data_IF_888905501156
#
_entry.id   IF_888905501156
#
_cell.length_a   1.000
_cell.length_b   1.000
_cell.length_c   1.000
_cell.angle_alpha   90.00
_cell.angle_beta   90.00
_cell.angle_gamma   90.00
#
_symmetry.space_group_name_H-M   'P 1'
#
loop_
_entity.id
_entity.type
_entity.pdbx_description
1 polymer ?
#
# COMPACT_ATOMS: atom_id res chain seq x y z
N UNK A 1 17.38 -21.71 6.86
CA UNK A 1 16.93 -22.81 7.49
C UNK A 1 17.10 -23.09 9.05
N UNK A 2 18.53 -23.20 8.98
CA UNK A 2 19.06 -23.24 10.65
C UNK A 2 18.26 -21.99 11.74
N UNK A 3 17.48 -21.21 11.52
CA UNK A 3 16.64 -20.55 12.13
C UNK A 3 15.47 -20.93 12.19
N UNK A 4 14.60 -21.25 11.38
CA UNK A 4 13.29 -22.16 11.30
C UNK A 4 13.51 -23.60 12.32
N UNK A 5 14.78 -24.22 12.14
CA UNK A 5 14.40 -25.14 12.86
C UNK A 5 15.05 -25.40 14.75
N UNK A 6 15.55 -24.23 14.65
CA UNK A 6 16.25 -23.31 16.10
C UNK A 6 14.93 -22.89 16.49
N UNK A 7 13.97 -22.21 16.30
CA UNK A 7 12.66 -21.79 16.71
C UNK A 7 11.77 -23.05 17.29
N UNK A 8 11.53 -23.80 15.74
CA UNK A 8 10.71 -25.06 16.08
C UNK A 8 11.06 -25.84 17.27
N UNK A 9 12.56 -26.12 17.64
CA UNK A 9 12.79 -26.71 18.97
C UNK A 9 12.56 -26.08 19.99
N UNK A 10 12.57 -24.38 19.72
CA UNK A 10 12.57 -23.95 21.17
C UNK A 10 11.29 -24.23 21.73
N UNK A 11 10.23 -23.80 20.81
CA UNK A 11 8.70 -23.47 21.30
C UNK A 11 8.03 -24.75 20.94
N UNK A 12 8.06 -25.74 19.81
CA UNK A 12 7.06 -26.88 19.10
C UNK A 12 5.78 -25.89 19.28
N UNK A 13 4.62 -26.62 19.33
CA UNK A 13 3.49 -26.19 19.68
C UNK A 13 3.38 -24.73 19.92
N UNK A 14 3.86 -24.34 20.52
CA UNK A 14 4.30 -23.06 21.25
C UNK A 14 4.01 -21.68 19.84
N UNK A 15 4.57 -22.46 18.81
CA UNK A 15 4.74 -21.29 17.85
C UNK A 15 3.38 -21.06 17.33
N UNK A 16 2.43 -21.61 17.70
CA UNK A 16 0.70 -21.07 17.50
C UNK A 16 0.79 -20.06 18.16
N UNK A 17 1.71 -19.61 19.35
CA UNK A 17 0.86 -18.04 20.30
C UNK A 17 1.76 -17.30 20.05
N UNK A 18 2.17 -17.39 18.62
CA UNK A 18 2.20 -16.28 18.43
C UNK A 18 1.74 -15.78 17.16
N UNK A 19 0.22 -15.40 18.00
CA UNK A 19 -0.61 -15.00 16.81
C UNK A 19 -1.37 -13.61 16.77
N UNK A 20 -2.25 -13.38 16.45
CA UNK A 20 -2.83 -12.12 16.81
C UNK A 20 -3.62 -12.01 17.77
N UNK A 21 -4.44 -13.28 17.96
CA UNK A 21 -5.26 -13.66 19.20
C UNK A 21 -3.97 -13.49 19.90
N UNK A 22 -3.05 -14.02 20.31
CA UNK A 22 -1.84 -13.89 21.00
C UNK A 22 -1.58 -12.46 22.13
N UNK A 23 -1.77 -11.61 20.74
CA UNK A 23 -0.95 -10.31 20.44
C UNK A 23 -2.08 -9.11 21.29
N UNK A 24 -3.33 -9.55 20.89
CA UNK A 24 -4.58 -8.95 21.34
C UNK A 24 -5.01 -9.08 23.07
N UNK A 25 -4.48 -10.73 23.07
CA UNK A 25 -4.52 -10.91 24.61
C UNK A 25 -3.61 -10.36 25.57
N UNK A 26 -2.38 -9.78 25.35
CA UNK A 26 -0.52 -9.28 25.41
C UNK A 26 -1.57 -7.52 25.48
N UNK A 27 -2.05 -7.14 24.75
CA UNK A 27 -2.43 -6.12 24.93
C UNK A 27 -3.55 -5.72 25.84
N UNK A 28 -4.51 -6.33 26.07
CA UNK A 28 -5.51 -6.07 27.30
C UNK A 28 -5.28 -6.44 28.00
N UNK A 29 -4.03 -7.37 28.73
CA UNK A 29 -3.04 -7.31 30.12
C UNK A 29 -2.40 -6.34 30.26
N UNK A 30 -1.58 -5.95 29.44
CA UNK A 30 -0.88 -4.35 29.20
C UNK A 30 -1.70 -3.55 29.97
N UNK A 31 -2.74 -3.14 29.27
CA UNK A 31 -3.66 -1.97 29.65
C UNK A 31 -4.06 -2.50 31.06
N UNK A 32 -4.57 -3.52 31.08
CA UNK A 32 -4.80 -3.94 32.67
C UNK A 32 -3.87 -3.35 33.79
N UNK A 33 -2.81 -3.71 33.42
CA UNK A 33 -1.47 -3.78 34.42
C UNK A 33 -1.11 -2.31 34.45
N UNK A 34 -1.22 -1.52 33.53
CA UNK A 34 -0.49 -0.68 33.17
C UNK A 34 -1.44 0.89 33.71
N UNK A 35 -3.16 0.71 33.85
CA UNK A 35 -3.76 1.87 33.39
C UNK A 35 -3.75 2.35 34.86
N UNK A 36 -4.01 3.86 35.20
CA UNK A 36 -4.35 4.30 36.13
C UNK A 36 -5.85 4.52 36.58
N UNK A 37 -6.21 4.76 37.41
CA UNK A 37 -7.52 4.74 38.30
C UNK A 37 -8.02 6.19 36.94
N UNK A 38 -9.22 5.97 36.50
CA UNK A 38 -9.73 7.44 35.85
C UNK A 38 -9.25 7.90 34.95
N UNK A 39 -7.47 7.11 34.35
CA UNK A 39 -7.21 7.57 33.19
C UNK A 39 -7.77 7.06 31.88
N UNK A 40 -7.89 7.83 30.87
CA UNK A 40 -8.52 7.36 29.48
C UNK A 40 -7.58 5.98 28.53
N UNK A 41 -8.50 5.71 28.05
CA UNK A 41 -7.23 4.33 27.28
C UNK A 41 -8.43 4.38 25.97
N UNK A 42 -7.14 5.25 24.75
CA UNK A 42 -7.30 4.90 23.34
C UNK A 42 -6.40 4.45 22.66
N UNK A 43 -6.99 3.14 21.66
CA UNK A 43 -5.90 2.29 21.09
C UNK A 43 -6.24 3.03 19.83
N UNK A 44 -4.98 3.39 19.57
CA UNK A 44 -4.10 3.61 18.31
C UNK A 44 -3.76 2.78 17.39
N UNK A 45 -3.50 2.31 16.32
CA UNK A 45 -3.61 1.00 15.56
C UNK A 45 -3.07 1.94 13.90
N UNK A 46 -2.08 1.11 13.04
CA UNK A 46 -2.22 1.75 11.62
C UNK A 46 -1.73 0.02 11.01
N UNK A 47 -2.42 -0.08 10.00
CA UNK A 47 -1.84 -1.42 9.13
C UNK A 47 -2.29 -2.43 9.43
N UNK A 48 -1.69 -3.63 9.66
CA UNK A 48 -1.80 -5.07 10.55
C UNK A 48 -1.99 -4.66 11.88
N UNK A 49 -1.89 -3.20 12.36
CA UNK A 49 -2.52 -3.08 13.51
C UNK A 49 -3.93 -2.66 14.04
N UNK A 50 -4.32 -2.40 12.51
CA UNK A 50 -5.84 -2.25 13.05
C UNK A 50 -6.97 -3.77 13.04
N UNK A 51 -6.38 -4.72 12.32
CA UNK A 51 -6.70 -6.41 12.33
C UNK A 51 -6.08 -6.89 13.93
N UNK A 52 -5.36 -6.43 14.62
CA UNK A 52 -4.82 -6.59 15.71
C UNK A 52 -5.57 -6.33 16.74
N UNK A 53 -5.86 -4.61 16.60
CA UNK A 53 -6.71 -3.49 17.32
C UNK A 53 -8.49 -4.29 17.34
N UNK A 54 -8.36 -4.87 15.86
CA UNK A 54 -10.55 -5.10 15.98
C UNK A 54 -10.28 -6.56 16.66
N UNK A 55 -9.05 -7.59 16.97
CA UNK A 55 -9.15 -8.68 17.10
C UNK A 55 -9.25 -8.29 19.17
N UNK A 56 -8.39 -7.59 19.29
CA UNK A 56 -8.77 -6.67 21.11
C UNK A 56 -9.99 -6.15 21.31
N UNK A 57 -10.29 -5.70 20.29
CA UNK A 57 -11.77 -4.72 20.83
C UNK A 57 -12.95 -6.35 20.73
N UNK A 58 -12.73 -7.23 19.78
CA UNK A 58 -13.42 -8.24 20.32
C UNK A 58 -13.23 -9.07 21.67
N UNK A 59 -12.15 -8.87 21.92
CA UNK A 59 -11.88 -10.12 23.47
C UNK A 59 -12.12 -8.73 24.65
N UNK A 60 -12.07 -7.32 24.57
CA UNK A 60 -12.02 -6.64 25.81
C UNK A 60 -12.82 -5.11 24.94
N UNK A 61 -14.34 -5.30 24.82
CA UNK A 61 -14.95 -4.67 24.20
C UNK A 61 -15.30 -3.56 25.23
N UNK A 62 -15.17 -3.10 26.07
CA UNK A 62 -15.34 -2.09 27.11
C UNK A 62 -14.12 -1.55 27.66
N UNK A 63 -12.82 -2.02 27.01
CA UNK A 63 -11.86 -1.80 28.29
C UNK A 63 -11.11 -0.09 27.20
N UNK A 64 -10.98 0.27 26.37
CA UNK A 64 -10.78 1.02 25.68
C UNK A 64 -11.91 2.19 25.75
N UNK A 65 -11.91 3.38 25.75
CA UNK A 65 -12.05 4.62 25.96
C UNK A 65 -12.31 5.33 24.24
N UNK A 66 -11.66 4.84 23.33
CA UNK A 66 -11.47 5.54 22.32
C UNK A 66 -11.18 4.76 21.18
N UNK A 67 -10.98 4.33 19.86
CA UNK A 67 -9.94 3.90 18.64
C UNK A 67 -9.93 4.20 17.71
N UNK A 68 -8.85 4.70 17.37
CA UNK A 68 -7.93 5.77 15.99
C UNK A 68 -7.50 4.55 14.93
N UNK A 69 -8.06 4.10 13.84
CA UNK A 69 -7.77 2.70 12.93
C UNK A 69 -7.04 3.54 11.67
N UNK A 70 -6.27 3.28 11.12
CA UNK A 70 -5.45 4.03 10.04
C UNK A 70 -5.05 3.19 9.24
N UNK A 71 -5.07 3.02 7.93
CA UNK A 71 -4.71 1.49 7.08
C UNK A 71 -5.52 0.69 7.11
N UNK A 72 -7.01 0.55 7.15
CA UNK A 72 -7.25 -0.49 7.64
C UNK A 72 -7.65 -1.70 7.29
N UNK A 73 -7.19 -2.80 7.69
CA UNK A 73 -7.58 -4.23 7.15
C UNK A 73 -8.72 -4.69 7.49
N UNK A 74 -9.30 -5.44 6.47
CA UNK A 74 -10.57 -5.67 7.30
C UNK A 74 -10.50 -7.13 8.31
N UNK A 75 -11.91 -7.28 8.95
CA UNK A 75 -11.85 -8.08 9.98
C UNK A 75 -11.24 -9.42 9.46
N UNK A 76 -11.56 -9.95 8.32
CA UNK A 76 -11.11 -11.09 8.32
C UNK A 76 -10.00 -11.27 7.52
N UNK A 77 -9.07 -10.07 7.46
CA UNK A 77 -7.77 -10.65 7.36
C UNK A 77 -7.44 -9.10 6.02
N UNK A 78 -6.18 -8.63 6.72
CA UNK A 78 -5.53 -8.05 5.22
C UNK A 78 -5.75 -8.54 3.86
N UNK A 79 -5.26 -7.67 3.24
CA UNK A 79 -5.23 -8.08 1.79
C UNK A 79 -3.98 -9.41 1.26
N UNK A 80 -4.06 -9.94 0.67
CA UNK A 80 -3.13 -10.74 0.09
C UNK A 80 -2.54 -10.36 -1.69
N UNK A 81 -4.03 -10.00 -1.91
CA UNK A 81 -4.35 -9.71 -3.75
C UNK A 81 -3.63 -8.22 -4.12
N UNK A 82 -2.50 -8.48 -3.65
CA UNK A 82 -1.45 -7.33 -4.15
C UNK A 82 -1.80 -6.99 -5.78
N UNK A 83 -1.81 -7.79 -6.10
CA UNK A 83 -2.15 -7.57 -7.76
C UNK A 83 -3.43 -6.83 -8.25
N UNK A 84 -4.69 -7.20 -7.56
CA UNK A 84 -5.79 -6.31 -7.55
C UNK A 84 -6.03 -5.10 -7.00
N UNK A 85 -5.04 -4.79 -5.76
CA UNK A 85 -4.72 -3.61 -5.22
C UNK A 85 -4.32 -3.11 -6.18
N UNK A 86 -2.97 -3.06 -6.90
CA UNK A 86 -2.40 -2.78 -7.89
C UNK A 86 -3.21 -2.19 -9.16
N UNK A 87 -3.62 -2.51 -9.59
CA UNK A 87 -4.64 -2.43 -10.68
C UNK A 87 -5.84 -1.64 -10.19
N UNK A 88 -6.44 -1.63 -9.17
CA UNK A 88 -7.57 -0.64 -8.87
C UNK A 88 -6.92 0.34 -8.56
N UNK A 89 -5.90 0.73 -7.97
CA UNK A 89 -4.93 2.16 -7.75
C UNK A 89 -4.80 2.70 -8.93
N UNK A 90 -4.19 1.97 -9.73
CA UNK A 90 -3.81 2.39 -11.08
C UNK A 90 -4.73 3.34 -11.73
N UNK A 91 -6.35 2.31 -11.71
CA UNK A 91 -7.47 2.13 -12.82
C UNK A 91 -8.14 3.78 -12.18
N UNK A 92 -7.82 4.09 -10.82
CA UNK A 92 -8.30 5.51 -10.38
C UNK A 92 -7.33 6.96 -10.41
N UNK A 93 -5.83 6.49 -10.42
CA UNK A 93 -4.97 7.41 -10.65
C UNK A 93 -4.94 7.31 -12.42
N UNK A 94 -5.23 6.69 -13.19
CA UNK A 94 -5.63 7.07 -14.73
C UNK A 94 -7.30 7.90 -14.58
N UNK A 95 -7.85 7.55 -14.02
CA UNK A 95 -9.46 8.10 -13.82
C UNK A 95 -8.81 10.09 -13.58
N UNK A 96 -8.00 9.83 -12.96
CA UNK A 96 -7.29 11.37 -12.40
C UNK A 96 -7.17 11.89 -13.74
N UNK A 97 -6.40 11.76 -14.60
CA UNK A 97 -6.04 11.87 -15.84
C UNK A 97 -7.35 12.69 -16.60
N UNK A 98 -8.25 11.67 -16.61
CA UNK A 98 -9.33 12.16 -17.83
C UNK A 98 -10.11 13.17 -17.32
N UNK A 99 -9.85 13.97 -16.04
CA UNK A 99 -10.84 15.05 -15.50
C UNK A 99 -10.11 16.23 -15.93
N UNK A 100 -8.50 15.81 -15.82
CA UNK A 100 -7.69 17.41 -16.15
C UNK A 100 -7.30 17.25 -17.40
N UNK A 101 -7.22 18.85 -18.07
CA UNK A 101 -6.95 18.70 -20.01
C UNK A 101 -5.71 18.49 -20.36
N UNK A 102 -4.82 18.84 -19.58
CA UNK A 102 -3.26 19.15 -19.75
C UNK A 102 -2.98 17.33 -19.59
N UNK A 103 -3.51 16.83 -18.81
CA UNK A 103 -2.70 15.43 -18.52
C UNK A 103 -3.77 14.41 -19.94
N UNK A 104 -4.85 14.81 -20.38
CA UNK A 104 -5.64 14.27 -21.40
C UNK A 104 -4.56 14.51 -22.91
N UNK A 105 -4.21 15.86 -22.67
CA UNK A 105 -3.19 15.94 -23.75
C UNK A 105 -2.08 15.07 -24.21
N UNK A 106 -1.70 14.55 -22.96
CA UNK A 106 -0.69 13.87 -23.18
C UNK A 106 -1.17 12.02 -23.18
N UNK A 107 -2.10 11.76 -22.55
CA UNK A 107 -1.94 10.17 -22.27
C UNK A 107 -3.65 10.07 -23.54
N UNK A 108 -4.35 10.83 -24.06
CA UNK A 108 -5.95 10.77 -24.40
C UNK A 108 -6.88 11.20 -23.72
N UNK A 109 -7.86 11.59 -24.60
CA UNK A 109 -9.37 11.07 -23.55
C UNK A 109 -9.74 10.22 -22.56
N UNK A 110 -9.49 9.26 -22.83
CA UNK A 110 -9.65 7.99 -22.27
C UNK A 110 -8.01 7.44 -22.01
N UNK A 111 -7.72 7.75 -20.46
CA UNK A 111 -6.19 7.67 -20.26
C UNK A 111 -6.03 5.58 -19.90
N UNK A 112 -7.04 5.33 -19.76
CA UNK A 112 -7.12 3.75 -19.27
C UNK A 112 -6.98 3.43 -20.54
N UNK A 113 -8.18 2.78 -21.91
CA UNK A 113 -8.15 2.63 -22.92
C UNK A 113 -6.77 2.61 -23.59
N UNK A 114 -5.84 3.96 -23.34
CA UNK A 114 -4.66 4.17 -23.92
C UNK A 114 -3.26 3.63 -23.08
N UNK A 115 -3.46 3.07 -21.88
CA UNK A 115 -2.66 2.46 -21.44
C UNK A 115 -2.79 1.19 -21.72
N UNK A 116 -4.13 0.38 -22.32
CA UNK A 116 -4.27 -0.84 -22.62
C UNK A 116 -3.39 -0.92 -23.76
N UNK A 117 -3.45 -0.13 -25.04
CA UNK A 117 -2.50 -0.10 -25.84
C UNK A 117 -1.15 -0.29 -25.68
N UNK A 118 -0.80 0.46 -25.00
CA UNK A 118 0.65 0.77 -24.39
C UNK A 118 1.28 -0.77 -24.28
N UNK A 119 0.36 -1.26 -23.46
CA UNK A 119 0.55 -2.40 -22.73
C UNK A 119 0.70 -3.84 -24.30
N UNK A 120 -0.48 -3.53 -25.12
CA UNK A 120 -0.39 -4.33 -26.02
C UNK A 120 0.26 -4.26 -27.15
N UNK A 121 1.12 -3.03 -27.36
CA UNK A 121 2.50 -2.68 -28.08
C UNK A 121 3.35 -2.99 -27.41
N UNK A 122 3.52 -3.30 -25.73
CA UNK A 122 5.06 -3.69 -25.51
C UNK A 122 4.82 -5.02 -25.29
N UNK A 123 4.13 -5.60 -25.66
CA UNK A 123 3.42 -7.23 -25.75
C UNK A 123 3.98 -7.75 -26.95
N UNK A 124 4.27 -6.90 -27.77
CA UNK A 124 4.48 -6.78 -29.07
C UNK A 124 6.09 -6.05 -29.75
N UNK A 125 6.85 -6.53 -28.41
CA UNK A 125 8.32 -5.85 -28.70
C UNK A 125 8.27 -4.08 -28.59
N UNK A 126 7.10 -3.53 -28.31
CA UNK A 126 7.45 -2.02 -28.41
C UNK A 126 8.43 -1.59 -26.43
N UNK A 127 9.45 -0.66 -27.09
CA UNK A 127 10.59 -0.49 -26.12
C UNK A 127 11.39 -1.24 -25.16
N UNK A 128 11.58 -2.30 -25.69
CA UNK A 128 12.18 -3.59 -25.44
C UNK A 128 13.59 -3.42 -25.22
N UNK A 129 14.09 -1.68 -25.61
CA UNK A 129 15.34 -1.30 -24.73
C UNK A 129 15.63 -1.18 -23.68
N UNK A 130 14.01 -1.20 -22.96
CA UNK A 130 14.12 -1.22 -21.09
C UNK A 130 14.84 -2.50 -20.44
N UNK A 131 13.93 -3.75 -21.51
CA UNK A 131 13.70 -4.78 -20.55
C UNK A 131 13.76 -6.01 -21.27
N UNK A 132 14.04 -5.45 -22.28
CA UNK A 132 14.10 -7.27 -23.24
C UNK A 132 12.34 -7.51 -23.43
N UNK A 133 12.28 -8.82 -23.13
CA UNK A 133 10.56 -9.74 -23.47
C UNK A 133 10.28 -9.04 -22.20
N UNK A 134 10.57 -8.58 -21.08
CA UNK A 134 9.87 -8.42 -19.76
C UNK A 134 9.68 -7.35 -19.32
N UNK A 135 9.36 -6.44 -20.58
CA UNK A 135 9.01 -5.27 -20.40
C UNK A 135 7.77 -5.03 -20.06
N UNK A 136 6.59 -5.61 -20.42
CA UNK A 136 5.52 -5.42 -19.88
C UNK A 136 5.38 -5.55 -18.00
N UNK A 137 6.63 -6.66 -17.51
CA UNK A 137 6.32 -6.94 -16.37
C UNK A 137 6.78 -5.71 -15.18
N UNK A 138 8.10 -4.90 -16.37
CA UNK A 138 8.80 -4.09 -15.52
C UNK A 138 7.69 -2.68 -15.51
N UNK A 139 7.40 -2.44 -17.06
CA UNK A 139 6.36 -1.48 -16.54
C UNK A 139 5.00 -1.47 -15.46
N UNK A 140 4.39 -2.32 -15.52
CA UNK A 140 3.59 -2.97 -13.95
C UNK A 140 4.49 -2.54 -12.78
N UNK A 141 6.02 -3.08 -12.72
CA UNK A 141 6.31 -2.64 -11.47
C UNK A 141 6.87 -1.42 -11.59
N UNK A 142 6.99 -0.60 -12.57
CA UNK A 142 7.00 0.69 -12.78
C UNK A 142 5.64 1.21 -12.45
N UNK A 143 4.84 1.26 -12.27
CA UNK A 143 3.58 1.87 -11.97
C UNK A 143 3.35 1.34 -10.22
N UNK A 144 3.41 0.38 -10.11
CA UNK A 144 3.47 -0.22 -8.83
C UNK A 144 4.29 0.37 -7.18
N UNK A 145 5.76 0.62 -8.17
CA UNK A 145 6.54 1.77 -7.01
C UNK A 145 5.86 2.81 -6.63
N UNK A 146 5.14 3.62 -8.01
CA UNK A 146 4.82 5.09 -8.25
C UNK A 146 3.40 5.11 -7.68
N UNK A 147 2.68 4.14 -7.79
CA UNK A 147 0.91 3.88 -7.37
C UNK A 147 1.13 4.17 -5.46
N UNK A 148 -0.14 4.68 -4.88
CA UNK A 148 -0.25 5.20 -3.94
C UNK A 148 0.65 6.19 -2.92
N UNK A 149 1.21 6.86 -3.99
CA UNK A 149 1.70 8.28 -3.31
C UNK A 149 1.04 9.41 -3.92
N UNK A 150 0.53 10.57 -3.41
CA UNK A 150 -0.23 11.51 -4.54
C UNK A 150 1.02 12.14 -5.04
N UNK A 151 1.76 12.70 -4.16
CA UNK A 151 2.97 13.46 -5.12
C UNK A 151 3.60 12.57 -6.19
N UNK A 152 3.67 11.18 -6.33
CA UNK A 152 3.90 10.53 -7.30
C UNK A 152 2.94 10.19 -8.67
N UNK A 153 1.35 10.20 -8.66
CA UNK A 153 0.62 10.43 -9.36
C UNK A 153 1.08 10.88 -11.00
N UNK A 154 1.36 11.76 -11.00
CA UNK A 154 2.14 12.41 -12.05
C UNK A 154 3.26 11.49 -12.65
N UNK A 155 4.16 11.15 -11.68
CA UNK A 155 5.19 10.21 -12.32
C UNK A 155 4.77 9.15 -12.41
N UNK A 156 3.91 8.03 -11.80
CA UNK A 156 3.07 7.20 -12.58
C UNK A 156 2.28 7.26 -14.18
N UNK A 157 1.65 8.55 -14.30
CA UNK A 157 1.02 8.48 -15.63
C UNK A 157 2.36 9.35 -16.61
N UNK A 158 3.40 9.90 -16.36
CA UNK A 158 4.46 10.74 -17.19
C UNK A 158 4.95 9.03 -17.50
N UNK A 159 5.29 8.29 -16.42
CA UNK A 159 5.88 6.94 -16.94
C UNK A 159 5.03 6.57 -18.24
N UNK A 160 4.18 6.26 -18.10
CA UNK A 160 3.24 5.24 -19.11
C UNK A 160 3.32 6.19 -20.61
N UNK A 161 3.07 7.83 -20.71
CA UNK A 161 3.27 8.46 -21.72
C UNK A 161 4.96 8.54 -21.91
N UNK A 162 5.88 8.10 -21.60
CA UNK A 162 7.15 8.26 -22.03
C UNK A 162 7.49 6.81 -22.38
N UNK A 163 6.84 5.51 -22.01
CA UNK A 163 6.60 4.23 -23.16
C UNK A 163 6.29 4.56 -23.57
N UNK A 164 4.98 5.20 -24.03
CA UNK A 164 4.36 5.00 -25.28
C UNK A 164 4.95 5.43 -26.64
N UNK A 165 5.80 6.25 -26.24
CA UNK A 165 6.54 7.42 -26.82
C UNK A 165 8.06 6.73 -27.47
N UNK A 166 8.17 5.81 -26.31
CA UNK A 166 10.17 5.16 -26.18
C UNK A 166 11.38 5.74 -27.40
N UNK A 167 11.32 7.01 -27.01
CA UNK A 167 12.58 7.86 -27.68
C UNK A 167 13.72 6.88 -26.67
N UNK A 168 15.18 7.82 -27.34
CA UNK A 168 16.34 7.07 -26.77
C UNK A 168 16.34 7.74 -25.07
N UNK A 169 15.66 9.07 -25.07
CA UNK A 169 15.48 9.95 -24.12
C UNK A 169 14.61 9.61 -23.12
N UNK A 170 13.65 9.08 -23.61
CA UNK A 170 12.70 8.38 -23.19
C UNK A 170 13.10 7.05 -21.99
N UNK A 171 13.71 6.23 -22.62
CA UNK A 171 14.26 5.06 -21.83
C UNK A 171 15.40 5.40 -20.87
N UNK A 172 16.19 6.00 -21.24
CA UNK A 172 17.19 6.71 -20.18
C UNK A 172 16.33 7.15 -18.78
N UNK A 173 15.42 8.36 -19.10
CA UNK A 173 14.77 8.64 -18.43
C UNK A 173 13.79 7.72 -17.27
N UNK A 174 13.19 6.87 -17.87
CA UNK A 174 12.34 5.38 -17.08
C UNK A 174 13.75 4.58 -16.19
N UNK A 175 14.57 4.19 -17.62
CA UNK A 175 15.55 3.53 -16.39
C UNK A 175 16.29 4.56 -15.31
N UNK A 176 15.89 5.75 -15.16
CA UNK A 176 16.77 6.55 -13.71
C UNK A 176 15.46 5.97 -12.85
N UNK A 177 13.95 6.26 -13.53
CA UNK A 177 13.28 5.91 -12.57
C UNK A 177 13.14 4.28 -11.71
N UNK A 178 13.94 3.99 -12.27
CA UNK A 178 14.13 2.18 -12.11
C UNK A 178 15.10 2.57 -10.91
N UNK A 179 16.15 2.94 -11.27
CA UNK A 179 16.77 3.26 -10.13
C UNK A 179 16.82 3.52 -8.66
N UNK A 180 16.05 4.62 -8.90
CA UNK A 180 15.47 5.49 -7.53
C UNK A 180 15.11 4.44 -6.67
N UNK A 181 13.60 3.79 -7.81
CA UNK A 181 12.33 3.09 -7.04
C UNK A 181 12.30 1.47 -7.16
N UNK A 182 13.47 1.10 -7.60
CA UNK A 182 13.38 -0.62 -7.70
C UNK A 182 15.33 -0.67 -7.41
N UNK A 183 15.62 -0.27 -6.00
CA UNK A 183 17.05 -0.49 -5.84
C UNK A 183 17.30 -1.64 -5.42
N UNK A 184 16.14 -2.89 -5.37
CA UNK A 184 16.64 -3.89 -5.29
C UNK A 184 16.66 -4.89 -6.49
N UNK A 185 16.25 -4.21 -7.93
CA UNK A 185 16.49 -4.68 -8.99
C UNK A 185 18.08 -4.05 -9.54
N UNK A 186 19.00 -3.59 -8.77
CA UNK A 186 20.28 -2.88 -8.97
C UNK A 186 21.16 -3.19 -7.35
N UNK A 187 22.61 -3.31 -7.17
CA UNK A 187 22.88 -4.13 -6.30
C UNK A 187 23.17 -3.18 -5.29
N UNK A 188 21.78 -2.97 -4.05
CA UNK A 188 22.13 -2.32 -2.69
C UNK A 188 21.35 -3.34 -1.50
N UNK A 189 22.09 -3.09 -0.74
CA UNK A 189 21.85 -3.92 0.41
C UNK A 189 20.24 -3.54 1.35
N UNK A 190 19.66 -5.00 1.63
CA UNK A 190 18.27 -4.53 2.68
C UNK A 190 18.59 -4.65 4.02
N UNK A 191 18.05 -3.43 4.64
CA UNK A 191 18.09 -3.11 5.92
C UNK A 191 17.39 -4.52 6.42
N UNK A 192 17.75 -5.30 7.75
CA UNK A 192 17.24 -6.55 8.54
C UNK A 192 16.98 -5.69 10.01
N UNK A 193 15.72 -6.08 10.09
CA UNK A 193 14.62 -5.46 11.71
C UNK A 193 13.64 -6.08 11.98
N UNK A 194 12.80 -6.68 10.72
CA UNK A 194 11.57 -7.61 10.92
C UNK A 194 11.37 -8.95 11.07
N UNK A 195 10.92 -9.40 11.76
CA UNK A 195 11.49 -10.93 11.74
C UNK A 195 9.86 -11.42 10.70
N UNK A 196 10.65 -11.78 9.28
CA UNK A 196 10.08 -12.36 8.16
C UNK A 196 8.96 -14.07 8.59
N UNK A 197 9.68 -14.29 9.70
CA UNK A 197 9.09 -15.33 9.89
C UNK A 197 7.56 -15.56 10.98
N UNK A 198 7.60 -14.28 11.93
CA UNK A 198 6.58 -14.07 12.60
C UNK A 198 5.24 -13.60 11.07
N UNK A 199 6.03 -12.76 10.23
CA UNK A 199 4.98 -11.84 9.27
C UNK A 199 4.05 -13.19 8.76
N UNK A 200 5.20 -14.05 8.17
CA UNK A 200 4.49 -15.50 7.50
C UNK A 200 3.35 -16.26 8.64
N UNK A 201 3.86 -16.26 9.17
CA UNK A 201 3.22 -17.16 10.47
C UNK A 201 1.89 -16.69 10.73
N UNK A 202 1.93 -15.19 10.56
CA UNK A 202 0.60 -14.59 11.05
C UNK A 202 -0.31 -14.54 9.67
N UNK A 203 0.57 -14.30 8.07
CA UNK A 203 -0.56 -13.85 6.72
C UNK A 203 -1.28 -15.97 6.93
N UNK A 204 -0.06 -16.63 6.26
CA UNK A 204 -0.38 -17.90 6.37
C UNK A 204 -1.52 -18.32 7.39
N UNK A 205 -1.59 -18.25 8.18
CA UNK A 205 -2.89 -18.62 9.21
C UNK A 205 -4.05 -17.79 9.20
N UNK A 206 -3.94 -16.52 9.08
CA UNK A 206 -4.99 -15.55 8.89
C UNK A 206 -5.55 -14.72 7.73
N UNK A 207 -4.80 -14.53 6.64
CA UNK A 207 -5.49 -13.79 5.08
C UNK A 207 -5.86 -14.22 4.23
N UNK A 208 -5.44 -15.49 4.55
CA UNK A 208 -5.93 -16.48 3.05
C UNK A 208 -7.48 -16.74 3.34
N UNK A 209 -8.45 -16.12 4.04
CA UNK A 209 -10.18 -16.33 4.12
C UNK A 209 -10.65 -16.95 2.89
N UNK A 210 -10.25 -18.34 2.40
CA UNK A 210 -10.43 -19.08 1.32
C UNK A 210 -10.29 -19.14 0.16
N UNK A 211 -9.27 -17.86 -0.19
CA UNK A 211 -8.37 -18.14 -1.59
C UNK A 211 -7.64 -18.85 -1.49
N UNK A 212 -7.18 -19.27 -2.63
CA UNK A 212 -6.19 -20.44 -2.79
C UNK A 212 -4.67 -20.09 -3.40
N UNK A 213 -3.66 -20.99 -3.70
CA UNK A 213 -2.47 -20.31 -4.16
C UNK A 213 -2.69 -20.06 -5.81
N UNK A 214 -3.21 -20.87 -6.35
CA UNK A 214 -3.87 -20.98 -7.53
C UNK A 214 -4.71 -19.83 -7.98
N UNK A 215 -5.50 -19.77 -7.53
CA UNK A 215 -6.84 -17.96 -7.56
C UNK A 215 -5.63 -16.98 -7.71
N UNK A 216 -4.31 -16.87 -6.75
CA UNK A 216 -3.79 -15.98 -6.46
C UNK A 216 -2.53 -15.86 -7.97
N UNK A 217 -2.15 -16.98 -8.37
CA UNK A 217 -1.38 -17.03 -9.83
C UNK A 217 -2.47 -16.75 -10.92
N UNK A 218 -3.69 -16.88 -10.85
CA UNK A 218 -4.53 -16.65 -12.04
C UNK A 218 -5.18 -15.30 -12.01
N UNK A 219 -4.81 -14.60 -10.95
CA UNK A 219 -5.45 -13.48 -10.55
C UNK A 219 -4.73 -12.24 -11.70
N UNK A 220 -3.31 -12.73 -11.66
CA UNK A 220 -2.30 -12.06 -12.33
C UNK A 220 -2.99 -12.02 -13.95
N UNK A 221 -3.11 -12.53 -14.66
CA UNK A 221 -3.89 -12.48 -15.96
C UNK A 221 -5.42 -11.76 -16.22
N UNK A 222 -6.18 -11.42 -15.15
CA UNK A 222 -7.09 -10.49 -15.24
C UNK A 222 -7.07 -9.28 -15.00
N UNK A 223 -5.93 -8.71 -14.30
CA UNK A 223 -5.56 -7.34 -14.49
C UNK A 223 -4.87 -6.96 -15.03
N UNK A 224 -4.68 -5.51 -16.02
CA UNK A 224 -3.72 -5.01 -16.36
C UNK A 224 -2.30 -4.54 -15.87
N UNK A 225 -2.31 -3.68 -14.98
CA UNK A 225 -1.43 -2.92 -13.75
C UNK A 225 -0.95 -4.12 -13.05
N UNK A 226 -0.30 -5.48 -13.32
CA UNK A 226 -0.05 -6.97 -12.49
C UNK A 226 1.39 -7.25 -12.51
N UNK A 227 2.04 -6.67 -10.99
CA UNK A 227 3.31 -6.60 -10.63
C UNK A 227 3.75 -8.12 -10.66
N UNK A 228 2.24 -9.30 -10.35
CA UNK A 228 3.03 -10.74 -10.20
C UNK A 228 3.22 -10.70 -9.11
N UNK A 229 2.92 -10.40 -7.74
CA UNK A 229 3.35 -10.54 -5.91
C UNK A 229 2.51 -11.42 -5.45
N UNK A 230 1.18 -12.13 -6.54
CA UNK A 230 0.52 -13.11 -6.35
C UNK A 230 1.01 -14.97 -6.48
N UNK A 231 2.27 -14.81 -7.50
CA UNK A 231 3.16 -15.88 -7.17
C UNK A 231 3.80 -16.13 -6.32
N UNK A 232 4.75 -15.06 -5.82
CA UNK A 232 5.26 -14.99 -4.82
C UNK A 232 4.68 -15.56 -3.36
N UNK A 233 3.60 -15.04 -3.23
CA UNK A 233 2.68 -15.66 -2.49
C UNK A 233 2.10 -16.44 -2.03
N UNK A 234 1.85 -17.17 -3.30
CA UNK A 234 1.50 -18.59 -3.57
C UNK A 234 2.34 -19.52 -3.80
N UNK A 235 3.78 -19.39 -3.65
CA UNK A 235 5.05 -20.08 -3.64
C UNK A 235 4.89 -20.04 -2.23
N UNK A 236 5.18 -18.75 -1.50
CA UNK A 236 5.64 -19.05 0.39
C UNK A 236 4.30 -19.54 1.06
N UNK A 237 3.04 -19.90 0.94
CA UNK A 237 2.04 -20.53 1.15
C UNK A 237 2.47 -21.87 1.03
N UNK A 238 2.15 -22.65 -0.15
CA UNK A 238 2.79 -23.75 -0.57
C UNK A 238 4.11 -24.47 0.16
N UNK A 239 5.12 -23.83 0.21
CA UNK A 239 6.44 -23.65 1.28
C UNK A 239 6.51 -23.77 2.42
N UNK A 240 5.30 -23.28 3.38
CA UNK A 240 5.11 -23.00 4.29
C UNK A 240 5.62 -24.02 5.05
N UNK A 241 6.47 -23.94 6.12
CA UNK A 241 6.89 -25.22 6.71
C UNK A 241 6.20 -26.03 8.10
N UNK A 242 5.65 -24.76 8.85
CA UNK A 242 5.05 -24.54 10.10
C UNK A 242 3.24 -24.68 10.29
N UNK A 243 2.58 -25.46 11.05
CA UNK A 243 1.53 -25.74 11.44
C UNK A 243 0.89 -24.34 11.41
N UNK A 244 -0.21 -24.00 10.50
CA UNK A 244 -1.02 -22.85 10.65
C UNK A 244 -1.68 -23.11 11.67
N UNK A 245 -2.02 -22.01 12.42
CA UNK A 245 -3.10 -21.84 14.05
C UNK A 245 -4.32 -21.63 13.41
N UNK A 246 -5.38 -21.83 14.03
CA UNK A 246 -7.07 -21.61 13.82
C UNK A 246 -7.33 -20.36 14.81
N UNK A 247 -7.94 -19.50 13.95
CA UNK A 247 -8.84 -18.71 14.77
C UNK A 247 -10.63 -18.82 15.13
N UNK A 248 -10.91 -18.32 15.63
CA UNK A 248 -11.97 -18.92 16.01
C UNK A 248 -13.01 -17.88 14.88
N UNK A 249 -14.29 -18.26 14.84
CA UNK A 249 -14.81 -17.16 13.41
C UNK A 249 -15.64 -15.97 13.80
N UNK A 250 -15.97 -16.49 15.23
CA UNK A 250 -16.51 -15.03 16.48
C UNK A 250 -15.43 -14.01 16.40
N UNK A 251 -14.23 -14.32 16.43
CA UNK A 251 -13.46 -13.54 16.06
C UNK A 251 -12.51 -12.96 14.79
N UNK A 252 -12.64 -13.22 13.78
CA UNK A 252 -13.08 -13.25 12.38
C UNK A 252 -14.08 -11.82 11.83
N UNK A 253 -15.07 -10.94 13.14
CA UNK A 253 -15.47 -9.92 11.92
C UNK A 253 -15.31 -8.81 13.05
N UNK A 254 -16.01 -7.56 12.41
CA UNK A 254 -16.04 -6.21 13.13
C UNK A 254 -16.31 -6.59 15.11
N UNK A 255 -15.46 -6.19 15.40
CA UNK A 255 -15.88 -5.81 16.98
C UNK A 255 -16.97 -5.19 17.26
N UNK A 256 -18.01 -5.89 17.96
CA UNK A 256 -20.00 -5.08 18.35
C UNK A 256 -19.69 -4.02 19.33
N UNK A 257 -18.77 -3.23 18.91
CA UNK A 257 -18.28 -1.95 19.83
C UNK A 257 -19.19 -0.81 19.24
N UNK A 258 -19.72 -0.02 20.80
CA UNK A 258 -20.45 1.28 20.36
C UNK A 258 -19.38 2.28 20.96
N UNK A 259 -17.84 2.17 21.38
CA UNK A 259 -17.17 2.90 21.91
C UNK A 259 -16.95 3.44 20.34
N UNK A 260 -16.20 4.88 20.38
CA UNK A 260 -16.21 6.24 19.45
C UNK A 260 -15.14 5.71 18.63
N UNK A 261 -15.23 5.31 17.41
CA UNK A 261 -13.79 5.18 16.53
C UNK A 261 -14.00 6.10 15.34
N UNK A 262 -12.79 6.84 15.24
CA UNK A 262 -12.03 6.82 14.38
C UNK A 262 -11.81 5.88 12.99
N UNK A 263 -11.84 6.07 12.09
CA UNK A 263 -11.66 4.65 11.24
C UNK A 263 -10.71 5.82 9.81
N UNK A 264 -9.76 5.65 9.60
CA UNK A 264 -8.99 6.93 8.56
C UNK A 264 -8.36 5.60 7.50
N UNK A 265 -8.37 6.13 6.31
CA UNK A 265 -7.93 5.13 4.79
C UNK A 265 -7.72 5.85 3.46
N UNK A 266 -6.51 6.02 3.22
CA UNK A 266 -6.20 6.44 1.66
C UNK A 266 -7.42 5.79 0.95
N UNK A 267 -7.83 6.84 -0.40
CA UNK A 267 -8.29 6.16 -1.39
C UNK A 267 -7.19 5.49 -2.48
N UNK A 268 -5.88 5.62 -2.45
CA UNK A 268 -4.96 5.18 -2.86
C UNK A 268 -4.17 4.30 -2.34
N UNK A 269 -4.25 3.74 -0.99
CA UNK A 269 -4.17 2.66 -0.13
C UNK A 269 -3.51 1.16 -0.84
N UNK A 270 -2.22 0.60 -1.15
CA UNK A 270 -1.87 -0.26 -2.04
C UNK A 270 -2.46 -1.63 -1.27
N UNK A 271 -1.83 -1.20 0.14
CA UNK A 271 -1.75 -2.32 1.55
C UNK A 271 -3.04 -2.72 1.97
N UNK A 272 -3.95 -1.42 2.11
CA UNK A 272 -4.78 -2.32 2.38
C UNK A 272 -6.12 -0.94 2.10
N UNK A 273 -6.55 -1.61 0.68
CA UNK A 273 -7.04 -0.65 -0.19
C UNK A 273 -8.60 -0.92 0.38
N UNK A 274 -9.22 0.50 -0.04
CA UNK A 274 -10.17 1.05 0.68
C UNK A 274 -11.77 0.35 -0.27
N UNK A 275 -11.41 -0.65 -1.26
CA UNK A 275 -12.61 -1.51 -1.67
C UNK A 275 -12.59 -2.26 -1.11
N UNK A 276 -11.77 -2.93 -0.17
CA UNK A 276 -11.72 -4.39 0.63
C UNK A 276 -12.83 -3.84 2.31
N UNK A 277 -12.89 -2.45 2.53
CA UNK A 277 -13.45 -2.00 3.09
C UNK A 277 -15.35 -1.88 3.32
N UNK A 278 -15.86 -2.40 2.16
CA UNK A 278 -17.01 -2.83 1.76
C UNK A 278 -17.87 -3.01 3.24
N UNK A 279 -18.75 -2.42 3.64
CA UNK A 279 -20.04 -2.11 5.35
C UNK A 279 -19.12 -1.83 6.31
N UNK A 280 -18.25 -1.36 6.29
CA UNK A 280 -17.44 -0.76 7.55
C UNK A 280 -18.47 0.13 8.48
N UNK A 281 -19.00 1.18 7.68
CA UNK A 281 -20.42 1.95 7.84
C UNK A 281 -21.31 1.29 8.32
N UNK A 282 -21.77 -0.03 8.12
CA UNK A 282 -23.21 -0.47 8.44
C UNK A 282 -22.43 -1.41 9.38
N UNK A 283 -21.28 -2.01 9.92
CA UNK A 283 -20.50 -2.47 10.73
C UNK A 283 -20.25 -1.41 12.55
N UNK A 284 -20.32 0.29 11.62
CA UNK A 284 -19.54 0.97 13.04
C UNK A 284 -20.80 2.47 12.40
N UNK A 285 -22.07 2.09 12.73
CA UNK A 285 -23.43 3.02 12.26
C UNK A 285 -23.62 4.13 13.63
N UNK A 286 -22.84 4.14 14.47
CA UNK A 286 -22.78 4.80 15.41
C UNK A 286 -22.78 6.62 15.61
N UNK A 287 -22.86 7.42 16.08
CA UNK A 287 -22.88 9.12 16.09
C UNK A 287 -21.42 9.31 16.61
N UNK A 288 -20.93 8.42 17.04
CA UNK A 288 -19.56 8.61 17.65
C UNK A 288 -18.31 7.64 16.59
N UNK A 289 -18.94 7.06 15.78
CA UNK A 289 -17.80 6.50 14.50
C UNK A 289 -18.03 7.02 13.47
N UNK A 290 -16.94 7.32 12.56
CA UNK A 290 -16.36 7.75 11.94
C UNK A 290 -15.52 7.78 10.99
N UNK A 291 -16.16 7.13 9.94
CA UNK A 291 -14.88 6.81 8.76
C UNK A 291 -14.32 8.09 8.21
N UNK A 292 -13.10 7.95 7.42
CA UNK A 292 -12.72 9.17 6.57
C UNK A 292 -11.85 8.28 5.67
N UNK A 293 -12.29 9.14 4.70
CA UNK A 293 -11.73 8.15 3.45
C UNK A 293 -11.03 9.75 2.96
N UNK A 294 -9.60 9.63 3.06
CA UNK A 294 -8.03 10.22 2.65
C UNK A 294 -8.28 10.59 1.14
N UNK A 295 -8.42 11.38 0.16
CA UNK A 295 -8.32 11.71 -1.01
C UNK A 295 -6.74 11.89 -1.72
N UNK A 296 -6.68 10.72 -2.29
CA UNK A 296 -5.18 10.72 -3.04
C UNK A 296 -4.15 9.98 -2.48
N UNK A 297 -4.57 9.64 -1.37
CA UNK A 297 -3.52 9.31 -0.37
C UNK A 297 -3.31 7.62 -0.41
N UNK A 298 -1.89 7.80 -0.22
CA UNK A 298 -1.96 6.09 -0.43
C UNK A 298 -2.10 5.65 1.65
N UNK A 299 -0.80 4.31 1.43
CA UNK A 299 -1.05 3.85 3.13
C UNK A 299 -0.57 4.98 4.21
N UNK A 300 -0.81 5.20 5.35
CA UNK A 300 -0.18 5.84 5.96
C UNK A 300 -1.08 7.16 6.19
N UNK A 301 -1.64 7.15 5.43
CA UNK A 301 -2.53 8.85 5.11
C UNK A 301 -3.03 9.46 6.31
N UNK A 302 -3.17 8.57 7.25
CA UNK A 302 -3.42 9.15 8.86
C UNK A 302 -2.47 9.55 9.25
N UNK A 303 -1.16 9.96 9.07
CA UNK A 303 0.00 10.81 9.12
C UNK A 303 -0.09 12.19 8.54
N UNK A 304 -0.43 12.16 7.31
CA UNK A 304 -0.78 13.25 6.80
C UNK A 304 -1.15 14.73 7.63
N UNK A 305 -1.03 16.16 7.24
CA UNK A 305 -1.36 16.94 8.13
C UNK A 305 -2.74 17.01 8.70
N UNK A 306 -3.67 16.85 7.11
CA UNK A 306 -5.26 17.14 7.73
C UNK A 306 -5.70 16.36 8.54
N UNK A 307 -5.65 14.59 8.05
CA UNK A 307 -5.67 13.82 9.00
C UNK A 307 -5.20 13.51 10.25
N UNK A 308 -4.00 13.82 10.19
CA UNK A 308 -3.37 13.93 11.69
C UNK A 308 -3.71 15.28 12.67
N UNK A 309 -4.27 16.13 12.19
CA UNK A 309 -5.19 17.32 12.80
C UNK A 309 -6.67 16.82 13.10
N UNK A 310 -7.25 15.55 12.21
CA UNK A 310 -8.97 15.19 12.90
C UNK A 310 -8.43 14.36 14.12
N UNK A 311 -7.29 13.48 13.94
CA UNK A 311 -7.00 12.43 14.66
C UNK A 311 -7.02 12.85 15.92
N UNK A 312 -5.90 14.41 16.30
CA UNK A 312 -5.63 15.33 17.38
C UNK A 312 -7.29 15.36 17.90
N UNK A 313 -8.13 16.15 17.34
CA UNK A 313 -9.65 16.36 17.53
C UNK A 313 -9.99 15.39 18.14
N UNK A 314 -10.20 14.14 17.58
CA UNK A 314 -10.88 13.02 18.18
C UNK A 314 -10.14 12.61 19.42
N UNK A 315 -9.17 12.79 19.28
CA UNK A 315 -8.52 12.08 20.73
C UNK A 315 -8.36 13.12 21.70
N UNK A 316 -8.60 14.38 21.36
CA UNK A 316 -9.37 15.47 22.78
C UNK A 316 -10.48 15.43 23.13
N UNK A 317 -11.52 14.94 22.24
CA UNK A 317 -13.02 14.74 22.61
C UNK A 317 -13.63 13.79 21.61
N UNK A 318 -13.40 12.14 21.61
CA UNK A 318 -13.92 11.22 21.00
C UNK A 318 -15.53 11.09 21.04
N UNK A 319 -16.25 11.87 21.58
CA UNK A 319 -17.80 12.32 21.79
C UNK A 319 -18.31 13.21 21.05
N UNK A 320 -17.21 13.78 20.30
CA UNK A 320 -17.85 14.91 18.89
C UNK A 320 -16.87 14.19 17.56
N UNK A 321 -18.30 14.16 16.28
CA UNK A 321 -17.63 14.16 15.34
C UNK A 321 -16.42 14.91 14.79
N UNK A 322 -15.15 14.61 14.25
CA UNK A 322 -14.38 15.81 14.50
C UNK A 322 -14.56 16.23 12.45
N UNK A 323 -14.05 18.02 12.55
CA UNK A 323 -14.46 18.37 11.22
C UNK A 323 -13.18 17.53 10.83
N UNK A 324 -13.97 17.07 9.04
CA UNK A 324 -13.17 16.74 8.00
C UNK A 324 -12.84 17.73 6.72
N UNK A 325 -13.47 18.70 6.87
CA UNK A 325 -13.55 19.76 5.91
C UNK A 325 -11.93 20.32 5.30
N UNK A 326 -11.22 19.68 5.80
CA UNK A 326 -9.14 20.11 5.08
C UNK A 326 -9.29 19.09 3.96
N UNK A 327 -9.94 18.00 4.30
CA UNK A 327 -9.94 16.90 2.97
C UNK A 327 -10.55 17.43 1.41
N UNK A 328 -11.32 18.59 1.70
CA UNK A 328 -11.52 19.12 0.10
C UNK A 328 -10.19 20.07 -0.29
N UNK A 329 -9.14 20.54 0.26
CA UNK A 329 -7.90 20.66 -0.34
C UNK A 329 -6.89 19.54 -0.80
N UNK A 330 -7.51 18.60 -0.31
CA UNK A 330 -6.04 16.85 -0.98
C UNK A 330 -6.99 16.72 -2.08
N UNK A 331 -8.17 16.91 -2.66
CA UNK A 331 -8.79 16.40 -4.19
C UNK A 331 -8.13 16.71 -5.34
N UNK A 332 -7.89 17.72 -5.44
CA UNK A 332 -6.70 18.47 -6.28
C UNK A 332 -5.25 17.68 -6.59
N UNK A 333 -5.05 17.14 -7.85
CA UNK A 333 -3.44 16.64 -8.39
C UNK A 333 -2.61 17.69 -8.50
N UNK A 334 -1.47 18.12 -8.79
CA UNK A 334 -0.86 18.45 -9.61
C UNK A 334 -0.29 17.59 -10.42
N UNK A 335 -1.06 17.53 -11.73
CA UNK A 335 -0.51 16.66 -12.58
C UNK A 335 0.22 17.18 -13.50
N UNK A 336 1.02 18.03 -13.71
CA UNK A 336 2.04 18.90 -14.78
C UNK A 336 3.40 18.22 -13.74
N UNK A 337 3.54 17.73 -12.41
CA UNK A 337 4.46 17.50 -11.82
C UNK A 337 5.42 19.14 -11.75
N UNK A 338 6.70 18.61 -10.92
CA UNK A 338 7.62 20.25 -10.77
C UNK A 338 9.17 19.49 -11.46
N UNK A 339 9.93 20.69 -11.97
CA UNK A 339 11.22 20.04 -12.33
C UNK A 339 12.02 19.47 -11.65
N UNK A 340 11.83 20.03 -10.11
CA UNK A 340 12.44 18.77 -9.12
C UNK A 340 12.17 17.81 -9.07
N UNK A 341 11.10 17.43 -9.06
CA UNK A 341 10.91 15.59 -8.58
C UNK A 341 10.95 15.51 -10.03
N UNK A 342 10.85 15.98 -11.42
CA UNK A 342 11.53 15.40 -12.60
C UNK A 342 12.64 14.96 -12.65
N UNK A 343 13.63 15.74 -12.26
CA UNK A 343 15.28 15.79 -11.98
C UNK A 343 15.23 14.83 -10.99
N UNK A 344 14.64 14.22 -10.24
CA UNK A 344 15.11 13.43 -9.08
C UNK A 344 14.48 11.87 -9.74
N UNK A 345 13.11 11.80 -10.29
CA UNK A 345 12.68 10.49 -10.89
C UNK A 345 13.13 10.22 -12.19
N UNK A 346 13.17 11.13 -13.14
CA UNK A 346 13.64 10.98 -14.66
C UNK A 346 14.94 11.40 -14.72
N UNK A 347 15.78 12.47 -14.19
CA UNK A 347 17.08 12.98 -14.40
C UNK A 347 16.39 14.05 -15.72
N UNK A 348 15.16 14.55 -16.05
CA UNK A 348 14.47 15.51 -16.66
C UNK A 348 14.33 16.55 -16.22
N UNK A 349 14.15 17.57 -17.07
CA UNK A 349 13.41 18.81 -16.41
C UNK A 349 12.03 19.15 -16.85
N UNK A 350 11.78 18.19 -17.18
CA UNK A 350 10.13 18.31 -17.50
C UNK A 350 9.35 16.77 -17.43
N UNK A 351 8.40 16.46 -16.59
CA UNK A 351 8.61 15.07 -16.64
C UNK A 351 8.10 15.15 -17.33
N UNK A 352 7.16 14.87 -18.38
CA UNK A 352 6.32 14.11 -19.67
C UNK A 352 7.23 14.20 -20.43
N UNK A 353 8.16 15.47 -20.90
CA UNK A 353 8.69 15.95 -22.19
C UNK A 353 10.29 15.68 -21.98
N UNK A 354 10.86 15.43 -23.20
CA UNK A 354 12.60 15.80 -23.26
C UNK A 354 13.08 17.01 -22.95
N UNK A 355 12.43 18.22 -22.88
CA UNK A 355 12.42 19.41 -22.93
C UNK A 355 14.35 20.10 -22.32
N UNK A 356 15.22 20.12 -23.01
CA UNK A 356 16.10 20.75 -22.61
C UNK A 356 17.48 19.41 -22.31
N UNK A 357 17.20 18.13 -23.10
CA UNK A 357 18.36 17.35 -22.98
C UNK A 357 19.09 17.06 -24.58
N UNK A 358 20.26 17.50 -24.62
CA UNK A 358 20.99 16.67 -25.72
C UNK A 358 21.29 15.49 -25.60
N UNK A 359 21.40 14.53 -26.48
CA UNK A 359 21.47 13.31 -26.59
C UNK A 359 22.64 13.05 -25.65
N UNK A 360 22.36 11.80 -24.57
CA UNK A 360 22.58 11.75 -23.33
C UNK A 360 22.15 12.51 -22.16
N UNK A 361 22.14 11.63 -20.80
CA UNK A 361 21.66 12.47 -19.93
C UNK A 361 22.86 12.81 -19.35
N UNK A 362 22.60 14.49 -19.51
CA UNK A 362 23.65 15.86 -18.70
C UNK A 362 23.41 15.84 -17.07
N UNK A 363 22.36 15.29 -16.87
CA UNK A 363 22.14 15.29 -15.20
C UNK A 363 21.92 13.75 -14.66
N UNK A 364 23.03 13.42 -13.59
CA UNK A 364 22.84 12.81 -12.06
C UNK A 364 21.44 12.91 -12.02
N UNK A 365 20.75 12.02 -11.44
CA UNK A 365 19.29 12.55 -10.54
C UNK A 365 19.83 13.27 -9.35
N UNK A 366 19.08 13.99 -8.94
CA UNK A 366 19.54 14.82 -7.70
C UNK A 366 18.89 13.60 -6.67
N UNK A 367 20.05 13.85 -5.68
CA UNK A 367 19.54 13.33 -4.22
C UNK A 367 17.82 13.38 -3.78
N UNK A 368 17.13 12.34 -3.66
CA UNK A 368 15.80 12.42 -3.21
C UNK A 368 15.63 13.04 -2.06
N UNK A 369 14.77 14.28 -2.55
CA UNK A 369 14.21 15.10 -1.45
C UNK A 369 12.74 15.15 -1.13
N UNK A 370 11.81 14.92 -2.50
CA UNK A 370 10.56 14.63 -1.85
C UNK A 370 9.86 13.79 -1.10
N UNK A 371 8.88 14.34 0.05
CA UNK A 371 8.68 13.36 0.79
C UNK A 371 8.26 11.74 0.37
N UNK A 372 7.52 11.97 -0.51
CA UNK A 372 6.46 10.35 -1.68
C UNK A 372 7.73 9.96 -1.62
N UNK A 373 8.16 10.35 -2.89
CA UNK A 373 9.38 10.27 -3.48
C UNK A 373 10.40 9.03 -2.49
N UNK A 374 10.78 9.59 -0.82
CA UNK A 374 10.98 8.69 -0.29
C UNK A 374 10.40 7.88 0.50
N UNK A 375 9.72 7.79 0.81
CA UNK A 375 8.17 7.39 1.26
C UNK A 375 8.29 5.93 0.33
N UNK A 376 8.01 5.79 -1.17
CA UNK A 376 8.04 5.10 -2.07
C UNK A 376 9.34 4.29 -1.93
N UNK A 377 10.76 5.25 -2.20
CA UNK A 377 12.01 4.10 -1.92
C UNK A 377 12.07 3.54 -0.66
N UNK A 378 11.46 4.19 0.54
CA UNK A 378 11.63 3.37 1.77
C UNK A 378 10.60 1.83 1.17
N UNK A 379 9.44 1.77 0.82
CA UNK A 379 8.39 0.66 0.88
C UNK A 379 9.46 0.03 -0.22
N UNK A 380 10.14 0.29 -1.24
CA UNK A 380 10.69 -0.44 -2.11
C UNK A 380 12.02 -1.02 -1.31
N UNK A 381 12.37 -0.64 -0.18
CA UNK A 381 13.36 -1.43 0.51
C UNK A 381 12.88 -2.48 1.23
N UNK A 382 11.62 -2.60 1.56
CA UNK A 382 11.35 -3.13 2.74
C UNK A 382 10.06 -4.20 2.41
N UNK A 383 9.24 -3.65 1.03
CA UNK A 383 8.30 -4.60 0.52
C UNK A 383 8.56 -5.77 -0.24
N UNK A 384 7.71 -6.66 -0.33
CA UNK A 384 7.81 -7.84 -0.93
C UNK A 384 8.90 -8.19 -2.59
N UNK A 385 9.49 -8.84 -2.72
CA UNK A 385 10.25 -8.89 -3.70
C UNK A 385 9.86 -9.53 -4.91
N UNK A 386 9.78 -8.70 -6.12
CA UNK A 386 9.17 -9.31 -7.50
C UNK A 386 9.91 -10.40 -7.75
N UNK A 387 9.73 -11.54 -7.93
CA UNK A 387 10.50 -12.39 -8.29
C UNK A 387 10.14 -13.23 -9.66
N UNK A 388 11.59 -13.08 -10.61
CA UNK A 388 11.17 -13.26 -11.79
C UNK A 388 11.85 -14.62 -12.43
#
# INVERSE_FOLDING_TARGET
>A
MTCLSSLARKWGDGLAQFSTTGAALDIGNAIESLREPGTKVVVFATSYGTFLGNRYLNLFPGQADAAVFGGICPATGCSIRHDRSTDLVAQETFRVCSTDPFCRSKLSADPWGKLEEIYQRVRRGHCNDLYGRDTEYFLSALLDAALGERTLVPVALATAYRIDRCSPADVSAVMNLARVMMPWAFPVTSRDGISAYLYENIVESEFWDGITPDQLRYEYFDYLVSPGYGFSMADQHEAWPWPLYSTPSELKRWAPVSTPMLLVNGTLDLPTPIADLQGIEAAFPGPTQTVVRVPNEGHGAILEDCPLSIVRAFVENPSIRPNISCLSAMEAIDLRGSSSLSRQVFGTNDLWENAGQSAAPAFLADTPTDPGLLRAIDRAREGLKHRW
#
